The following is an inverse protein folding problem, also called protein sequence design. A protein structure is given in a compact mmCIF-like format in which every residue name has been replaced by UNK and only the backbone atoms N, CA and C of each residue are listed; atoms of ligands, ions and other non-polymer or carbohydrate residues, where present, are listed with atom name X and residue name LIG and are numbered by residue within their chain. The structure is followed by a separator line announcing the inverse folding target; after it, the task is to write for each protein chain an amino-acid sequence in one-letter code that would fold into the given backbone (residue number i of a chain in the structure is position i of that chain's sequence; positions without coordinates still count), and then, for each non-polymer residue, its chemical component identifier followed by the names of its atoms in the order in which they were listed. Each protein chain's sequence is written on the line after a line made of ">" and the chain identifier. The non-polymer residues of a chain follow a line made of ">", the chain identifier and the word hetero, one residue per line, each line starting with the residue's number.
data_IF_319733203515
#
_entry.id   IF_319733203515
#
_cell.length_a   1.000
_cell.length_b   1.000
_cell.length_c   1.000
_cell.angle_alpha   90.00
_cell.angle_beta   90.00
_cell.angle_gamma   90.00
#
_symmetry.space_group_name_H-M   'P 1'
#
loop_
_entity.id
_entity.type
_entity.pdbx_description
1 polymer ?
#
# COMPACT_ATOMS: atom_id res chain seq x y z
N UNK A 1 -6.40 -9.58 -10.43
CA UNK A 1 -6.33 -7.97 -10.54
C UNK A 1 -6.61 -7.02 -9.71
N UNK A 2 -5.59 -6.89 -9.14
CA UNK A 2 -5.52 -5.51 -8.10
C UNK A 2 -6.24 -4.36 -7.78
N UNK A 3 -6.67 -3.54 -6.85
CA UNK A 3 -7.44 -2.56 -6.87
C UNK A 3 -6.32 -0.98 -6.31
N UNK A 4 -6.71 -0.07 -7.04
CA UNK A 4 -6.37 1.13 -6.30
C UNK A 4 -7.19 2.04 -5.91
N UNK A 5 -6.99 3.16 -5.17
CA UNK A 5 -8.01 4.28 -4.62
C UNK A 5 -7.28 5.47 -4.35
N UNK A 6 -7.49 6.76 -4.59
CA UNK A 6 -6.91 7.91 -4.12
C UNK A 6 -7.91 8.82 -3.87
N UNK A 7 -7.65 9.65 -3.05
CA UNK A 7 -8.48 10.63 -2.41
C UNK A 7 -7.78 12.19 -2.21
N UNK A 8 -8.42 13.06 -2.76
CA UNK A 8 -7.50 14.38 -2.31
C UNK A 8 -9.25 15.09 -2.51
N UNK A 9 -9.67 15.66 -1.53
CA UNK A 9 -10.88 16.64 -1.01
C UNK A 9 -10.91 16.96 0.42
N UNK A 10 -12.27 17.21 0.32
CA UNK A 10 -12.80 17.42 1.81
C UNK A 10 -13.97 16.63 2.83
N UNK A 11 -13.94 15.63 2.33
CA UNK A 11 -14.23 15.19 2.63
C UNK A 11 -13.10 14.05 3.72
N UNK A 12 -13.42 13.17 4.99
CA UNK A 12 -13.18 12.70 5.60
C UNK A 12 -12.38 11.48 4.61
N UNK A 13 -10.89 11.21 4.69
CA UNK A 13 -9.78 10.60 3.85
C UNK A 13 -10.42 9.45 3.93
N UNK A 14 -10.05 9.02 5.23
CA UNK A 14 -10.41 6.98 5.43
C UNK A 14 -11.79 6.68 5.12
N UNK A 15 -12.34 7.20 5.32
CA UNK A 15 -14.03 6.15 5.18
C UNK A 15 -14.03 6.42 3.58
N UNK A 16 -13.39 7.61 2.85
CA UNK A 16 -13.62 7.81 1.16
C UNK A 16 -13.02 6.68 1.26
N UNK A 17 -12.10 6.31 1.59
CA UNK A 17 -10.92 5.03 0.57
C UNK A 17 -11.18 4.10 1.07
N UNK A 18 -11.60 3.41 2.00
CA UNK A 18 -12.66 1.88 2.51
C UNK A 18 -13.24 1.96 1.91
N UNK A 19 -14.19 2.94 1.73
CA UNK A 19 -15.38 2.36 0.94
C UNK A 19 -15.23 2.10 -0.71
N UNK A 20 -13.73 2.75 -1.53
CA UNK A 20 -13.77 2.63 -2.50
C UNK A 20 -13.06 1.63 -2.68
N UNK A 21 -12.10 0.96 -1.58
CA UNK A 21 -11.57 -0.71 -1.65
C UNK A 21 -12.58 -1.57 -1.44
N UNK A 22 -13.39 -1.70 -0.81
CA UNK A 22 -14.78 -2.43 -0.65
C UNK A 22 -15.65 -2.90 -2.39
N UNK A 23 -15.33 -1.57 -2.68
CA UNK A 23 -16.13 -2.20 -4.48
C UNK A 23 -14.80 -2.64 -4.99
N UNK A 24 -13.62 -2.66 -4.64
CA UNK A 24 -12.50 -3.27 -5.52
C UNK A 24 -11.75 -4.60 -4.87
N UNK A 25 -12.89 -4.73 -3.84
CA UNK A 25 -12.47 -6.28 -3.05
C UNK A 25 -12.44 -7.45 -3.88
N UNK A 26 -13.36 -7.58 -5.15
CA UNK A 26 -13.69 -8.76 -5.86
C UNK A 26 -12.26 -8.74 -6.66
N UNK A 27 -11.38 -7.58 -6.90
CA UNK A 27 -10.34 -7.85 -7.72
C UNK A 27 -8.88 -8.10 -7.14
N UNK A 28 -8.98 -8.11 -5.27
CA UNK A 28 -7.72 -8.59 -5.12
C UNK A 28 -7.91 -8.54 -3.19
N UNK A 29 -7.58 -9.62 -2.98
CA UNK A 29 -8.16 -10.06 -1.45
C UNK A 29 -7.30 -10.88 -0.78
N UNK A 30 -6.09 -10.96 -1.06
CA UNK A 30 -4.90 -11.40 -0.32
C UNK A 30 -4.21 -10.57 0.63
N UNK A 31 -4.14 -9.04 0.62
CA UNK A 31 -4.11 -8.18 1.52
C UNK A 31 -4.11 -6.95 0.75
N UNK A 32 -4.74 -5.93 1.29
CA UNK A 32 -4.85 -4.27 1.45
C UNK A 32 -4.06 -3.43 2.61
N UNK A 33 -4.15 -2.27 2.30
CA UNK A 33 -3.78 -1.42 2.86
C UNK A 33 -4.23 0.33 2.20
N UNK A 34 -3.82 1.02 3.31
CA UNK A 34 -3.43 2.84 3.12
C UNK A 34 -2.43 3.18 3.67
N UNK A 35 -2.80 4.62 3.20
CA UNK A 35 -1.71 5.30 3.32
C UNK A 35 -2.49 7.05 3.44
N UNK A 36 -1.84 7.94 4.55
CA UNK A 36 -2.80 9.43 4.28
C UNK A 36 -1.79 9.93 5.54
N UNK A 37 -2.14 11.40 4.47
CA UNK A 37 -1.14 12.23 4.90
C UNK A 37 -2.04 13.53 5.44
N UNK A 38 -1.65 14.91 6.07
CA UNK A 38 -1.69 16.02 5.54
C UNK A 38 -2.68 16.85 6.63
N UNK A 39 -2.55 15.61 8.00
CA UNK A 39 -3.41 16.37 9.41
C UNK A 39 -1.88 16.95 10.39
N UNK A 40 -0.51 17.34 9.69
CA UNK A 40 0.37 17.28 10.81
C UNK A 40 1.36 16.59 11.29
N UNK A 41 0.57 14.89 11.70
CA UNK A 41 1.92 14.15 12.02
C UNK A 41 2.01 12.78 10.63
N UNK A 42 2.41 13.58 9.76
CA UNK A 42 3.51 13.06 9.18
C UNK A 42 2.59 12.12 7.93
N UNK A 43 3.79 10.57 7.26
CA UNK A 43 2.90 9.98 6.69
C UNK A 43 2.40 8.41 7.63
N UNK A 44 1.38 8.43 7.89
CA UNK A 44 0.68 7.29 8.30
C UNK A 44 0.43 6.03 7.54
N UNK A 45 0.44 4.75 7.55
CA UNK A 45 0.08 3.88 7.08
C UNK A 45 -0.37 2.78 7.67
N UNK A 46 -1.40 1.58 7.02
CA UNK A 46 -1.77 0.54 7.59
C UNK A 46 -1.85 -0.53 6.85
N UNK A 47 -1.62 -1.89 7.21
CA UNK A 47 -1.66 -2.89 5.85
C UNK A 47 -2.25 -3.87 6.95
N UNK A 48 -2.97 -4.68 5.94
CA UNK A 48 -3.18 -6.32 7.03
C UNK A 48 -3.26 -6.91 5.42
N UNK A 49 -3.08 -8.50 5.98
CA UNK A 49 -3.02 -9.42 5.31
C UNK A 49 -4.44 -10.45 5.10
N UNK A 50 -4.95 -10.52 3.96
CA UNK A 50 -6.12 -11.40 3.65
C UNK A 50 -7.11 -10.19 3.61
N UNK A 51 -8.31 -10.39 3.34
CA UNK A 51 -9.27 -9.35 3.44
C UNK A 51 -9.54 -8.42 4.01
N UNK A 52 -10.45 -7.44 2.87
CA UNK A 52 -10.23 -5.99 3.61
C UNK A 52 -10.96 -5.77 4.74
N UNK A 53 -11.48 -6.57 5.39
CA UNK A 53 -12.36 -6.51 6.55
C UNK A 53 -10.67 -6.50 7.92
N UNK A 54 -9.86 -6.84 7.75
CA UNK A 54 -8.71 -7.50 8.70
C UNK A 54 -8.31 -5.42 8.23
N UNK A 55 -8.10 -5.11 7.12
CA UNK A 55 -7.63 -4.06 7.77
C UNK A 55 -8.87 -3.06 8.16
N UNK A 56 -9.67 -3.18 7.83
CA UNK A 56 -10.26 -2.52 8.79
C UNK A 56 -10.90 -2.37 10.17
N UNK A 57 -10.60 -3.60 10.62
CA UNK A 57 -10.10 -3.83 12.00
C UNK A 57 -8.76 -3.36 12.32
N UNK A 58 -7.59 -3.40 11.81
CA UNK A 58 -6.33 -2.73 11.70
C UNK A 58 -6.61 -1.23 11.90
N UNK A 59 -7.73 -0.44 11.40
CA UNK A 59 -7.73 0.63 11.56
C UNK A 59 -8.83 1.30 12.55
N UNK A 60 -9.94 0.20 12.78
CA UNK A 60 -10.58 0.32 14.48
C UNK A 60 -9.27 0.64 15.29
N UNK A 61 -8.15 -0.90 15.37
CA UNK A 61 -7.68 -0.85 16.88
C UNK A 61 -6.49 0.27 16.99
N UNK A 62 -5.84 0.41 15.80
CA UNK A 62 -5.50 1.47 15.33
C UNK A 62 -5.42 3.09 14.25
N UNK A 63 -5.74 4.36 14.93
CA UNK A 63 -6.70 5.19 13.71
C UNK A 63 -5.61 5.52 13.27
N UNK A 64 -5.91 6.71 12.46
CA UNK A 64 -5.21 7.47 11.18
C UNK A 64 -6.25 8.35 11.29
N UNK A 65 -5.70 9.55 10.73
CA UNK A 65 -6.35 10.60 10.25
C UNK A 65 -5.78 11.43 8.77
N UNK A 66 -6.03 12.13 7.99
CA UNK A 66 -5.37 13.09 6.65
C UNK A 66 -6.67 13.52 6.25
N UNK A 67 -5.73 14.90 5.10
CA UNK A 67 -6.53 15.39 4.45
C UNK A 67 -6.28 15.25 2.89
N UNK A 68 -5.86 13.69 2.50
CA UNK A 68 -5.45 13.21 1.67
C UNK A 68 -4.71 11.72 1.80
N UNK A 69 -5.01 10.91 0.68
CA UNK A 69 -4.97 9.27 0.78
C UNK A 69 -4.88 8.75 -0.34
N UNK A 70 -4.01 7.18 -0.68
CA UNK A 70 -3.99 5.86 -1.16
C UNK A 70 -4.23 5.16 -0.53
N UNK A 71 -5.11 4.15 -0.91
CA UNK A 71 -5.50 2.03 -0.62
C UNK A 71 -5.25 1.82 -2.00
N UNK A 72 -4.69 0.57 -0.85
CA UNK A 72 -4.73 -0.61 -2.14
C UNK A 72 -5.60 -2.01 -2.12
N UNK A 73 -5.92 -2.83 -2.82
CA UNK A 73 -6.73 -4.12 -2.66
C UNK A 73 -5.40 -5.20 -3.54
N UNK A 74 -4.72 -6.02 -3.04
CA UNK A 74 -3.60 -6.78 -3.66
C UNK A 74 -4.17 -8.26 -4.04
N UNK A 75 -3.69 -8.48 -5.38
CA UNK A 75 -4.23 -9.79 -5.56
C UNK A 75 -2.32 -10.31 -5.97
N UNK A 76 -1.55 -11.37 -4.73
CA UNK A 76 -0.21 -11.31 -4.92
C UNK A 76 0.28 -12.06 -6.22
N UNK A 77 1.24 -11.83 -6.61
CA UNK A 77 2.12 -12.15 -8.12
C UNK A 77 3.33 -12.66 -7.54
N UNK A 78 3.76 -11.39 -7.20
CA UNK A 78 5.41 -11.42 -6.22
C UNK A 78 5.67 -11.66 -5.05
N UNK A 79 6.22 -12.57 -3.98
CA UNK A 79 6.23 -12.52 -2.77
C UNK A 79 4.80 -13.05 -1.86
N UNK A 80 5.05 -13.62 -0.86
CA UNK A 80 3.91 -14.49 0.18
C UNK A 80 2.73 -12.88 0.31
N UNK A 81 1.46 -13.32 0.10
CA UNK A 81 0.68 -12.41 1.43
C UNK A 81 1.08 -12.07 2.34
N UNK A 82 1.86 -11.25 2.85
CA UNK A 82 1.80 -10.88 4.31
C UNK A 82 1.76 -9.68 4.59
N UNK A 83 1.44 -8.66 5.44
CA UNK A 83 1.33 -7.40 5.81
C UNK A 83 2.59 -6.59 5.67
N UNK A 84 3.61 -7.33 5.19
CA UNK A 84 5.49 -6.57 4.62
C UNK A 84 4.80 -6.16 2.80
N UNK A 85 4.32 -7.50 2.43
CA UNK A 85 4.06 -7.31 0.74
C UNK A 85 3.34 -6.36 0.62
N UNK A 86 1.89 -5.90 1.78
CA UNK A 86 1.22 -5.70 1.08
C UNK A 86 1.20 -4.34 0.93
N UNK A 87 0.97 -3.58 -0.27
CA UNK A 87 0.87 -2.05 -0.69
C UNK A 87 -0.21 -0.82 0.37
N UNK A 88 0.27 -0.22 0.63
CA UNK A 88 1.55 0.77 0.00
C UNK A 88 2.71 1.06 0.31
N UNK A 89 3.86 0.59 -0.49
CA UNK A 89 5.27 0.29 -0.20
C UNK A 89 5.74 2.00 0.20
N UNK A 90 6.97 1.82 1.26
CA UNK A 90 7.80 3.27 1.11
C UNK A 90 9.03 3.58 0.56
N UNK A 91 9.25 4.51 -0.11
CA UNK A 91 11.09 4.48 -0.23
C UNK A 91 11.93 4.60 1.37
N UNK A 92 13.25 4.21 0.43
CA UNK A 92 14.19 4.20 2.24
C UNK A 92 14.07 5.84 2.79
N UNK A 93 13.73 6.82 2.58
CA UNK A 93 13.57 7.83 3.52
C UNK A 93 11.71 7.62 4.52
N UNK A 94 11.18 7.01 3.72
CA UNK A 94 9.82 6.97 4.43
C UNK A 94 9.38 8.25 4.08
N UNK A 95 9.18 8.92 3.01
CA UNK A 95 8.71 10.08 2.45
C UNK A 95 7.50 9.85 1.67
N UNK A 96 7.90 9.12 0.69
CA UNK A 96 7.42 8.62 -0.33
C UNK A 96 6.55 7.52 0.05
N UNK A 97 5.04 7.28 -0.81
CA UNK A 97 4.55 6.11 -0.83
C UNK A 97 4.18 5.35 -2.49
N UNK A 98 4.27 4.84 -2.55
CA UNK A 98 3.90 3.66 -4.14
C UNK A 98 2.83 2.70 -3.95
N UNK A 99 1.69 2.57 -4.69
CA UNK A 99 0.65 1.70 -4.93
C UNK A 99 0.70 1.26 -6.36
N UNK A 100 1.03 0.06 -7.00
CA UNK A 100 1.02 -0.29 -7.96
C UNK A 100 0.38 -1.98 -8.84
N UNK A 101 -0.39 -1.96 -9.59
CA UNK A 101 -1.19 -2.77 -10.61
C UNK A 101 -0.28 -2.77 -11.84
N UNK A 102 0.39 -4.16 -11.44
CA UNK A 102 1.04 -4.73 -12.62
C UNK A 102 2.33 -5.31 -12.46
N UNK A 103 2.79 -5.74 -13.11
CA UNK A 103 4.39 -6.69 -13.14
C UNK A 103 5.29 -5.61 -14.00
N UNK A 104 6.42 -5.24 -12.96
CA UNK A 104 7.63 -4.81 -12.97
C UNK A 104 8.59 -5.98 -13.56
N UNK A 105 8.86 -6.19 -15.48
CA UNK A 105 8.91 -7.69 -15.37
C UNK A 105 10.61 -7.96 -15.22
N UNK A 106 10.81 -6.60 -15.09
CA UNK A 106 12.56 -6.19 -15.02
C UNK A 106 13.07 -6.03 -13.63
N UNK A 107 12.30 -6.21 -12.64
CA UNK A 107 12.80 -6.00 -11.06
C UNK A 107 13.65 -6.58 -10.68
N UNK A 108 14.24 -7.89 -11.05
CA UNK A 108 15.12 -8.55 -10.30
C UNK A 108 16.49 -7.61 -10.80
N UNK A 109 16.80 -7.08 -12.19
CA UNK A 109 18.10 -6.52 -12.71
C UNK A 109 17.70 -4.76 -11.58
N UNK A 110 16.63 -4.55 -11.72
CA UNK A 110 16.61 -2.93 -11.40
C UNK A 110 17.13 -3.56 -9.46
N UNK A 111 16.51 -4.25 -8.83
CA UNK A 111 16.53 -4.50 -7.35
C UNK A 111 17.84 -4.53 -7.22
N UNK A 112 19.02 -5.73 -7.99
CA UNK A 112 20.72 -6.15 -7.80
C UNK A 112 21.35 -4.65 -8.47
N UNK A 113 21.12 -3.71 -9.32
CA UNK A 113 21.40 -2.62 -9.03
C UNK A 113 21.35 -1.39 -8.64
N UNK A 114 20.13 -1.52 -7.80
CA UNK A 114 19.48 -0.59 -6.60
C UNK A 114 20.43 -0.78 -4.91
N UNK A 115 20.73 -2.35 -5.00
CA UNK A 115 21.15 -2.76 -3.55
C UNK A 115 23.19 -2.51 -3.94
N UNK A 116 23.38 -2.41 -5.45
CA UNK A 116 25.16 -2.07 -5.61
C UNK A 116 24.53 -0.60 -5.20
N UNK A 117 23.96 0.39 -5.42
CA UNK A 117 23.83 1.94 -5.34
C UNK A 117 23.52 2.00 -3.78
N UNK A 118 23.41 1.03 -3.08
CA UNK A 118 23.34 1.28 -1.23
C UNK A 118 22.21 1.55 -1.04
N UNK A 119 20.89 0.75 -1.60
CA UNK A 119 19.49 1.00 -1.65
C UNK A 119 19.29 -0.37 -0.62
N UNK A 120 18.31 -0.48 0.44
CA UNK A 120 17.72 -1.17 1.34
C UNK A 120 16.05 -1.89 0.53
N UNK A 121 16.50 -2.94 0.70
CA UNK A 121 14.81 -3.68 0.27
C UNK A 121 14.08 -4.43 1.62
N UNK A 122 13.02 -4.23 1.94
CA UNK A 122 12.65 -4.68 2.86
C UNK A 122 11.20 -6.16 2.53
N UNK A 123 10.61 -5.83 1.42
CA UNK A 123 9.62 -6.86 0.88
C UNK A 123 10.37 -7.60 -0.68
N UNK A 124 9.77 -9.00 -0.76
CA UNK A 124 9.30 -9.60 -1.44
C UNK A 124 8.94 -9.19 -3.17
N UNK A 125 8.34 -7.96 -3.26
CA UNK A 125 7.61 -7.27 -3.71
C UNK A 125 8.27 -7.06 -4.95
N UNK A 126 8.12 -6.81 -6.48
CA UNK A 126 8.48 -6.30 -7.70
C UNK A 126 8.32 -4.46 -7.84
N UNK A 127 7.03 -4.06 -6.74
CA UNK A 127 6.97 -2.91 -6.77
C UNK A 127 7.94 -1.96 -5.67
N UNK A 128 8.39 -2.55 -5.06
CA UNK A 128 9.53 -1.66 -4.31
C UNK A 128 10.61 -1.09 -5.21
N UNK A 129 11.01 -1.86 -6.24
CA UNK A 129 12.11 -1.18 -6.96
C UNK A 129 11.41 0.24 -7.48
N UNK A 130 10.44 0.52 -7.53
CA UNK A 130 9.81 1.89 -8.44
C UNK A 130 10.04 2.93 -7.00
#
# INVERSE_FOLDING_TARGET
>A
MCGIVGYVGNKRVVPVIIDGLKRLEYRGYDSAGIAVCGNGEGLQIRRAEGKLRNLEEVIRLKPLDGTYGIGHTRWATHGRPTEENAHPHRDCSGRVVVVHNGIIENYVALKRKLIEEGHRFTTETDTEVI
#
